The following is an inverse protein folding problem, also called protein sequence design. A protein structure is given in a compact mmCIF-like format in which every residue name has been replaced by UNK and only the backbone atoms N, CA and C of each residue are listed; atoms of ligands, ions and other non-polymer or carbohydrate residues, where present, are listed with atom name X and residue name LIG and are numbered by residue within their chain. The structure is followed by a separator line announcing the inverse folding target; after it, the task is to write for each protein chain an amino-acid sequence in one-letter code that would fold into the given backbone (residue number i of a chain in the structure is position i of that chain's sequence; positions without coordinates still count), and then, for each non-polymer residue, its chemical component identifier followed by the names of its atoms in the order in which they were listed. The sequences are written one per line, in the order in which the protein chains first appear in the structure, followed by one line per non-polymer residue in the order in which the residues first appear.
data_IF_553585928835
#
_entry.id   IF_553585928835
#
_cell.length_a   1.000
_cell.length_b   1.000
_cell.length_c   1.000
_cell.angle_alpha   90.00
_cell.angle_beta   90.00
_cell.angle_gamma   90.00
#
_symmetry.space_group_name_H-M   'P 1'
#
loop_
_entity.id
_entity.type
_entity.pdbx_description
1 polymer ?
#
# COMPACT_ATOMS: atom_id res chain seq x y z
N UNK A 1 15.44 26.66 1.15
CA UNK A 1 15.63 25.66 1.80
C UNK A 1 14.39 25.97 2.73
N UNK A 2 13.77 26.66 3.49
CA UNK A 2 13.07 27.49 4.52
C UNK A 2 11.69 26.85 3.83
N UNK A 3 11.32 26.99 2.73
CA UNK A 3 10.26 26.69 2.29
C UNK A 3 9.35 24.97 2.47
N UNK A 4 10.22 24.16 2.12
CA UNK A 4 10.29 22.82 2.76
C UNK A 4 9.56 22.23 4.02
N UNK A 5 10.18 22.90 5.02
CA UNK A 5 9.28 22.76 6.27
C UNK A 5 7.99 23.67 6.79
N UNK A 6 8.23 24.45 6.20
CA UNK A 6 6.89 25.61 6.20
C UNK A 6 5.73 24.81 5.32
N UNK A 7 6.17 24.44 4.01
CA UNK A 7 5.01 23.90 3.55
C UNK A 7 4.27 22.59 4.16
N UNK A 8 5.51 21.73 4.67
CA UNK A 8 5.05 20.71 5.40
C UNK A 8 4.02 21.13 6.35
N UNK A 9 4.60 21.97 7.44
CA UNK A 9 3.59 22.42 8.79
C UNK A 9 2.23 23.06 8.35
N UNK A 10 2.51 24.00 6.93
CA UNK A 10 0.97 24.14 6.75
C UNK A 10 0.40 22.68 6.12
N UNK A 11 0.78 21.87 5.55
CA UNK A 11 -0.11 20.77 5.03
C UNK A 11 -0.16 19.57 6.14
N UNK A 12 0.34 19.65 7.33
CA UNK A 12 0.19 19.02 8.11
C UNK A 12 -0.75 19.58 9.05
N UNK A 13 -1.15 21.19 9.27
CA UNK A 13 -2.29 22.09 10.01
C UNK A 13 -3.36 22.15 9.01
N UNK A 14 -3.08 21.80 7.41
CA UNK A 14 -4.57 21.45 6.70
C UNK A 14 -4.86 19.81 7.11
N UNK A 15 -4.38 18.94 6.91
CA UNK A 15 -5.21 17.61 7.46
C UNK A 15 -5.70 17.65 8.64
N UNK A 16 -5.11 18.03 9.68
CA UNK A 16 -5.43 18.67 11.04
C UNK A 16 -6.92 18.44 10.92
N UNK A 17 -7.14 19.99 9.87
CA UNK A 17 -8.42 20.38 10.35
C UNK A 17 -9.60 20.18 9.13
N UNK A 18 -8.43 19.20 8.10
CA UNK A 18 -9.68 18.84 7.15
C UNK A 18 -9.95 17.17 7.46
N UNK A 19 -9.21 16.77 9.29
CA UNK A 19 -9.63 15.74 9.45
C UNK A 19 -8.88 14.39 8.75
N UNK A 20 -8.22 14.83 8.18
CA UNK A 20 -7.72 13.77 6.88
C UNK A 20 -6.09 13.24 7.70
N UNK A 21 -6.06 11.63 7.45
CA UNK A 21 -5.49 10.27 8.16
C UNK A 21 -4.07 10.62 7.86
N UNK A 22 -3.46 10.96 8.76
CA UNK A 22 -1.80 10.33 8.52
C UNK A 22 -0.98 9.02 8.35
N UNK A 23 -1.12 8.23 7.42
CA UNK A 23 -1.14 7.31 7.42
C UNK A 23 0.09 7.30 6.43
N UNK A 24 1.11 6.10 6.09
CA UNK A 24 2.56 6.29 5.46
C UNK A 24 2.15 6.51 3.77
N UNK A 25 0.76 6.33 3.60
CA UNK A 25 0.31 6.60 1.83
C UNK A 25 0.30 8.10 1.86
N UNK A 26 -0.07 8.76 2.78
CA UNK A 26 -0.10 10.27 2.54
C UNK A 26 1.02 11.04 2.69
N UNK A 27 1.94 10.35 4.02
CA UNK A 27 3.28 11.25 4.33
C UNK A 27 3.96 11.05 3.14
N UNK A 28 4.36 9.20 2.54
CA UNK A 28 4.63 9.03 1.55
C UNK A 28 4.75 9.41 -0.37
N UNK A 29 3.83 10.08 -0.14
CA UNK A 29 3.32 10.93 -1.43
C UNK A 29 3.71 12.58 -1.33
N UNK A 30 4.13 12.97 -0.29
CA UNK A 30 5.09 14.16 -0.26
C UNK A 30 5.73 14.11 -0.72
N UNK A 31 6.28 14.58 -2.35
CA UNK A 31 7.41 14.87 -2.78
C UNK A 31 8.14 16.08 -3.06
N UNK A 32 9.43 16.20 -2.08
CA UNK A 32 10.12 17.34 -1.63
C UNK A 32 10.56 18.03 -2.94
N UNK A 33 10.76 17.33 -4.23
CA UNK A 33 11.09 18.09 -5.45
C UNK A 33 9.77 18.48 -6.22
N UNK A 34 8.66 18.36 -5.90
CA UNK A 34 7.98 18.67 -6.18
C UNK A 34 7.29 20.42 -5.53
N UNK A 35 8.06 20.41 -3.79
CA UNK A 35 7.04 21.50 -3.05
C UNK A 35 8.33 22.42 -3.26
N UNK A 36 9.34 22.15 -3.99
CA UNK A 36 10.78 23.87 -4.31
C UNK A 36 10.78 23.76 -5.17
N UNK A 37 10.31 23.01 -6.31
CA UNK A 37 10.97 23.44 -7.57
C UNK A 37 10.47 25.18 -8.52
N UNK A 38 8.96 25.35 -7.87
CA UNK A 38 8.54 26.60 -7.69
C UNK A 38 9.69 27.71 -6.98
N UNK A 39 9.90 27.14 -5.82
CA UNK A 39 10.86 28.27 -4.86
C UNK A 39 12.40 28.55 -5.79
N UNK A 40 12.78 27.25 -6.06
CA UNK A 40 13.78 27.42 -6.57
C UNK A 40 13.88 28.22 -8.49
N UNK A 41 12.95 27.94 -8.96
CA UNK A 41 12.88 28.72 -10.42
C UNK A 41 12.66 30.38 -10.11
N UNK A 42 12.14 30.45 -8.75
CA UNK A 42 12.17 32.09 -8.55
C UNK A 42 13.54 32.85 -7.99
N UNK A 43 14.15 32.00 -7.04
CA UNK A 43 15.26 32.47 -6.78
C UNK A 43 16.71 32.65 -7.93
N UNK A 44 16.65 31.23 -8.83
CA UNK A 44 17.43 31.40 -9.84
C UNK A 44 17.10 32.71 -10.65
N UNK A 45 16.11 32.88 -11.18
CA UNK A 45 16.10 33.95 -12.17
C UNK A 45 15.76 35.39 -11.27
N UNK A 46 15.64 35.18 -9.84
CA UNK A 46 15.73 36.69 -9.34
C UNK A 46 17.85 37.11 -9.07
N UNK A 47 18.25 35.84 -8.67
CA UNK A 47 19.64 36.25 -8.34
C UNK A 47 20.08 36.34 -9.93
N UNK A 48 19.61 36.07 -10.69
CA UNK A 48 20.55 36.19 -12.65
C UNK A 48 20.24 37.70 -12.59
N UNK A 49 18.84 38.00 -12.07
CA UNK A 49 18.37 39.25 -12.63
C UNK A 49 19.28 40.00 -11.47
N UNK A 50 18.94 40.29 -10.72
CA UNK A 50 20.07 40.86 -9.94
C UNK A 50 21.35 41.24 -10.13
N UNK A 51 22.04 40.25 -10.37
CA UNK A 51 23.69 40.29 -11.12
C UNK A 51 23.86 41.18 -11.83
N UNK A 52 22.54 40.78 -13.28
CA UNK A 52 22.65 41.39 -14.46
C UNK A 52 22.63 43.08 -14.01
N UNK A 53 21.79 43.24 -13.06
CA UNK A 53 21.40 45.00 -12.90
C UNK A 53 22.76 45.35 -12.20
N UNK A 54 23.47 44.53 -10.93
CA UNK A 54 24.10 45.08 -10.91
C UNK A 54 25.76 45.75 -11.65
N UNK A 55 26.13 44.34 -12.50
CA UNK A 55 26.76 44.49 -13.59
C UNK A 55 26.35 46.06 -14.43
N UNK A 56 25.25 46.45 -14.94
CA UNK A 56 24.77 47.41 -15.23
C UNK A 56 25.13 48.80 -14.46
N UNK A 57 24.80 48.68 -13.29
CA UNK A 57 25.07 50.10 -12.37
C UNK A 57 25.79 49.81 -12.06
N UNK A 58 27.16 49.22 -11.90
CA UNK A 58 28.32 49.74 -11.98
C UNK A 58 28.28 49.23 -10.10
N UNK A 59 27.21 48.85 -9.31
CA UNK A 59 27.67 48.70 -7.90
C UNK A 59 26.16 47.82 -6.97
N UNK A 60 26.25 48.23 -5.59
CA UNK A 60 25.50 47.24 -4.85
C UNK A 60 24.00 48.64 -5.51
N UNK A 61 22.99 47.66 -5.46
CA UNK A 61 21.16 47.71 -5.52
C UNK A 61 21.16 48.36 -4.34
N UNK A 62 20.16 49.64 -4.01
CA UNK A 62 19.43 50.17 -3.35
C UNK A 62 18.23 48.80 -3.03
N UNK A 63 17.92 49.27 -1.41
CA UNK A 63 16.48 48.16 -1.17
C UNK A 63 15.73 48.31 -2.09
N UNK A 64 15.13 49.66 -2.56
CA UNK A 64 13.99 49.95 -3.49
C UNK A 64 14.23 49.27 -4.86
N UNK A 65 15.49 49.12 -5.30
CA UNK A 65 15.41 48.97 -6.99
C UNK A 65 15.77 46.94 -6.67
N UNK A 66 16.44 46.68 -5.53
CA UNK A 66 16.22 45.20 -5.43
C UNK A 66 14.80 44.86 -5.58
N UNK A 67 13.84 45.21 -4.48
CA UNK A 67 12.10 44.86 -4.44
C UNK A 67 11.90 44.97 -5.91
N UNK A 68 11.99 46.67 -6.70
CA UNK A 68 11.65 46.52 -8.28
C UNK A 68 12.55 45.17 -9.47
N UNK A 69 13.24 44.76 -9.21
CA UNK A 69 14.00 43.25 -10.00
C UNK A 69 13.63 42.41 -9.65
N UNK A 70 13.46 42.27 -8.05
CA UNK A 70 13.00 40.42 -7.46
C UNK A 70 11.47 40.39 -8.05
N UNK A 71 10.85 41.72 -7.92
CA UNK A 71 9.52 41.29 -7.97
C UNK A 71 9.27 41.32 -10.23
N UNK A 72 10.11 41.75 -11.19
CA UNK A 72 10.28 41.71 -12.54
C UNK A 72 10.42 40.28 -12.40
N UNK A 73 11.32 39.83 -11.95
CA UNK A 73 12.28 38.70 -12.24
C UNK A 73 11.05 37.66 -11.65
N UNK A 74 10.51 37.78 -10.77
CA UNK A 74 9.09 36.61 -10.33
C UNK A 74 8.25 37.09 -11.13
N UNK A 75 7.76 37.78 -11.72
CA UNK A 75 6.35 37.74 -12.16
C UNK A 75 7.01 37.11 -13.58
N UNK A 76 7.62 37.33 -14.46
CA UNK A 76 8.33 36.70 -15.29
C UNK A 76 8.14 35.39 -15.19
N UNK A 77 8.46 34.56 -14.13
CA UNK A 77 8.67 33.52 -14.08
C UNK A 77 7.85 32.75 -12.95
N UNK A 78 6.24 33.34 -13.22
CA UNK A 78 4.80 33.39 -12.40
C UNK A 78 4.04 32.56 -13.26
N UNK A 79 3.91 32.79 -14.19
CA UNK A 79 2.86 31.84 -15.01
C UNK A 79 3.37 30.68 -15.57
N UNK A 80 4.50 30.09 -16.18
CA UNK A 80 5.09 28.94 -16.08
C UNK A 80 4.91 28.34 -14.78
N UNK A 81 5.64 29.05 -13.93
CA UNK A 81 5.65 27.77 -12.23
C UNK A 81 4.04 27.67 -12.21
N UNK A 82 2.79 28.41 -12.17
CA UNK A 82 1.21 28.55 -11.95
C UNK A 82 0.78 27.55 -12.87
N UNK A 83 1.09 27.46 -14.41
CA UNK A 83 1.17 25.87 -15.05
C UNK A 83 1.57 24.48 -14.97
N UNK A 84 2.46 24.59 -14.52
CA UNK A 84 2.85 23.37 -13.76
C UNK A 84 2.30 22.89 -12.65
N UNK A 85 2.23 23.74 -11.58
CA UNK A 85 1.61 23.28 -10.14
C UNK A 85 0.19 22.55 -10.55
N UNK A 86 -0.52 23.99 -11.60
CA UNK A 86 -1.77 23.23 -11.79
C UNK A 86 -2.14 21.92 -12.94
N UNK A 87 -1.39 21.90 -13.42
CA UNK A 87 -1.24 20.32 -14.51
C UNK A 87 -1.00 19.15 -13.22
N UNK A 88 -0.07 19.38 -12.44
CA UNK A 88 0.33 18.27 -11.56
C UNK A 88 -0.94 18.19 -10.54
N UNK A 89 -1.57 19.63 -10.21
CA UNK A 89 -2.93 19.14 -9.28
C UNK A 89 -4.14 18.47 -9.79
N UNK A 90 -4.35 18.66 -10.99
CA UNK A 90 -5.20 18.60 -11.74
C UNK A 90 -5.28 16.65 -12.12
N UNK A 91 -3.74 16.28 -12.61
CA UNK A 91 -4.02 15.10 -12.20
C UNK A 91 -4.07 14.22 -11.16
N UNK A 92 -4.21 14.70 -9.77
CA UNK A 92 -4.80 14.65 -9.02
C UNK A 92 -6.31 14.17 -8.69
N UNK A 93 -7.04 14.91 -9.32
CA UNK A 93 -8.54 15.14 -9.49
C UNK A 93 -9.18 14.00 -9.35
N UNK A 94 -8.56 13.24 -10.79
CA UNK A 94 -9.74 12.17 -10.55
C UNK A 94 -9.78 11.06 -9.22
N UNK A 95 -8.66 10.81 -8.70
CA UNK A 95 -8.54 9.85 -7.32
C UNK A 95 -9.61 10.27 -6.57
N UNK A 96 -10.07 11.46 -6.52
CA UNK A 96 -11.19 12.02 -5.40
C UNK A 96 -12.38 11.28 -5.80
N UNK A 97 -12.87 11.35 -7.52
CA UNK A 97 -13.77 10.59 -7.98
C UNK A 97 -13.86 8.57 -7.41
N UNK A 98 -12.71 7.86 -7.12
CA UNK A 98 -12.66 6.77 -6.69
C UNK A 98 -13.25 6.38 -5.60
N UNK A 99 -14.08 5.56 -5.24
CA UNK A 99 -15.72 5.07 -4.27
C UNK A 99 -14.83 3.72 -3.59
N UNK A 100 -15.22 3.33 -2.46
CA UNK A 100 -15.02 1.90 -1.74
C UNK A 100 -14.00 2.07 -1.36
N UNK A 101 -13.10 1.09 -1.08
CA UNK A 101 -11.59 0.66 -0.62
C UNK A 101 -10.87 1.99 -0.60
N UNK A 102 -10.30 1.69 -2.05
CA UNK A 102 -10.05 2.51 -2.64
C UNK A 102 -9.99 4.07 -2.65
N UNK A 103 -11.14 4.57 -2.98
CA UNK A 103 -11.59 5.84 -2.40
C UNK A 103 -10.79 6.09 -0.72
N UNK A 104 -11.55 5.45 -0.02
CA UNK A 104 -10.84 5.54 1.56
C UNK A 104 -9.34 5.48 1.57
N UNK A 105 -8.72 4.65 0.79
CA UNK A 105 -6.95 4.82 0.69
C UNK A 105 -6.51 6.08 -0.32
N UNK A 106 -6.70 6.39 -1.21
CA UNK A 106 -6.53 7.17 -1.86
C UNK A 106 -6.84 8.90 -2.01
N UNK A 107 -8.25 9.10 -1.52
CA UNK A 107 -8.23 10.43 -0.95
C UNK A 107 -7.10 10.91 -0.17
N UNK A 108 -7.14 11.07 1.24
CA UNK A 108 -5.71 11.28 1.86
C UNK A 108 -5.16 11.52 1.46
N UNK A 109 -4.11 10.60 0.49
CA UNK A 109 -3.09 11.08 -0.09
C UNK A 109 -3.39 11.97 -1.11
N UNK A 110 -4.09 11.83 -2.21
CA UNK A 110 -4.65 13.14 -2.99
C UNK A 110 -4.59 14.15 -2.55
N UNK A 111 -5.21 14.29 -1.25
CA UNK A 111 -5.86 15.56 -0.42
C UNK A 111 -4.48 16.24 0.28
N UNK A 112 -3.51 15.35 0.50
CA UNK A 112 -2.22 15.53 1.25
C UNK A 112 -1.61 16.50 0.10
N UNK A 113 -1.29 15.88 -1.07
CA UNK A 113 -0.34 15.96 -1.99
C UNK A 113 -1.03 17.64 -2.81
N UNK A 114 -2.11 17.89 -2.81
CA UNK A 114 -3.27 18.87 -3.10
C UNK A 114 -2.91 19.99 -2.38
N UNK A 115 -2.53 20.08 -0.95
CA UNK A 115 -2.49 20.52 0.41
C UNK A 115 -1.09 21.15 -0.20
N UNK A 116 -0.36 20.49 -0.32
CA UNK A 116 1.18 20.84 -0.23
C UNK A 116 1.91 21.44 -1.13
N UNK A 117 1.31 21.23 -2.56
CA UNK A 117 1.27 21.60 -3.48
C UNK A 117 0.52 23.08 -3.44
N UNK A 118 -0.70 23.96 -3.01
CA UNK A 118 -1.23 25.06 -2.60
C UNK A 118 -0.20 25.57 -2.04
N UNK A 119 0.76 24.75 -0.46
CA UNK A 119 1.44 25.91 0.03
C UNK A 119 2.46 26.41 -0.15
N UNK A 120 2.56 25.02 -1.12
CA UNK A 120 4.24 25.54 -1.72
C UNK A 120 4.00 26.67 -2.64
N UNK A 121 3.20 26.33 -3.40
CA UNK A 121 2.28 27.66 -4.48
C UNK A 121 2.71 29.29 -3.62
N UNK A 122 1.68 29.22 -2.71
CA UNK A 122 1.67 30.27 -1.66
C UNK A 122 3.16 31.16 -0.92
N UNK A 123 3.63 29.71 -0.40
CA UNK A 123 5.06 30.36 -0.10
C UNK A 123 6.15 30.95 -1.00
N UNK A 124 5.66 30.05 -2.42
CA UNK A 124 7.40 30.21 -3.73
C UNK A 124 6.48 31.68 -4.08
N UNK A 125 5.37 32.37 -3.60
CA UNK A 125 4.95 33.32 -4.19
C UNK A 125 5.15 34.69 -3.51
N UNK A 126 5.17 34.65 -2.39
CA UNK A 126 5.27 35.63 -1.13
C UNK A 126 6.41 35.32 -0.36
N UNK A 127 6.80 34.55 0.12
CA UNK A 127 8.07 34.17 0.83
C UNK A 127 8.90 34.49 0.19
N UNK A 128 9.15 33.53 -0.60
CA UNK A 128 10.37 33.55 -1.23
C UNK A 128 10.75 34.45 -2.48
N UNK A 129 10.09 35.45 -2.58
CA UNK A 129 10.31 36.53 -3.62
C UNK A 129 10.77 37.83 -2.13
N UNK A 130 10.16 37.87 -1.32
CA UNK A 130 10.48 38.86 -0.08
C UNK A 130 11.71 38.06 0.62
N UNK A 131 11.85 36.97 1.25
CA UNK A 131 13.17 36.57 1.54
C UNK A 131 14.38 37.03 0.47
N UNK A 132 14.54 36.93 -0.46
CA UNK A 132 15.63 37.10 -2.05
C UNK A 132 15.92 38.68 -1.90
N UNK A 133 14.55 39.35 -1.79
CA UNK A 133 14.89 40.55 -1.95
C UNK A 133 15.56 41.48 -0.73
N UNK A 134 14.57 40.78 0.85
CA UNK A 134 15.57 41.18 2.20
C UNK A 134 16.62 40.84 2.50
N UNK A 135 17.06 39.57 1.95
CA UNK A 135 18.42 38.81 2.49
C UNK A 135 20.02 38.55 1.47
N UNK A 136 19.34 38.97 0.43
CA UNK A 136 20.73 39.42 -0.98
C UNK A 136 20.98 41.18 -0.87
N UNK A 137 22.12 40.84 0.24
CA UNK A 137 22.35 42.54 0.29
C UNK A 137 23.94 42.40 0.00
N UNK A 138 24.10 42.56 -1.11
CA UNK A 138 25.67 42.29 -0.89
C UNK A 138 26.49 42.42 -2.84
N UNK A 139 27.26 42.38 -2.87
CA UNK A 139 27.66 41.97 -4.47
C UNK A 139 27.55 40.91 -4.39
N UNK A 140 26.51 40.42 -5.62
CA UNK A 140 26.04 39.14 -6.13
C UNK A 140 27.23 38.85 -7.00
N UNK A 141 27.68 37.63 -7.18
CA UNK A 141 29.10 36.81 -8.25
C UNK A 141 28.44 35.74 -8.65
N UNK A 142 28.37 35.95 -9.99
CA UNK A 142 27.87 34.23 -10.33
C UNK A 142 29.57 33.74 -10.88
N UNK A 143 30.09 33.14 -9.38
CA UNK A 143 31.13 32.67 -10.05
C UNK A 143 30.83 31.13 -9.28
N UNK A 144 31.01 30.65 -10.62
CA UNK A 144 30.65 29.53 -11.17
C UNK A 144 31.76 28.03 -10.47
N UNK A 145 30.83 27.62 -9.70
CA UNK A 145 31.61 26.43 -8.86
C UNK A 145 32.23 25.73 -10.21
N UNK A 146 33.87 25.26 -10.02
CA UNK A 146 34.82 24.68 -10.79
C UNK A 146 33.93 22.78 -11.21
N UNK A 147 33.28 22.49 -10.31
CA UNK A 147 31.82 21.20 -10.42
C UNK A 147 30.64 21.55 -11.12
N UNK A 148 30.32 22.62 -11.23
CA UNK A 148 29.40 23.22 -12.05
C UNK A 148 29.85 23.10 -13.62
N UNK A 149 30.96 23.76 -13.80
CA UNK A 149 31.50 24.10 -15.10
C UNK A 149 32.18 23.29 -15.61
N UNK A 150 32.36 21.83 -14.86
CA UNK A 150 32.78 20.62 -15.55
C UNK A 150 31.67 19.98 -16.09
N UNK A 151 30.79 20.31 -15.07
CA UNK A 151 29.28 19.03 -15.25
C UNK A 151 28.39 20.05 -16.70
N UNK A 152 28.62 21.34 -16.50
CA UNK A 152 28.04 21.96 -18.04
C UNK A 152 28.76 21.50 -18.76
N UNK A 153 30.57 21.30 -19.57
CA UNK A 153 30.91 20.86 -20.40
C UNK A 153 31.06 19.89 -20.61
N UNK A 154 30.43 18.81 -20.13
CA UNK A 154 30.08 17.35 -20.43
C UNK A 154 28.69 17.53 -20.77
N UNK A 155 27.41 17.95 -20.26
CA UNK A 155 26.29 18.20 -20.53
C UNK A 155 26.56 18.78 -21.86
N UNK A 156 27.26 19.83 -22.49
CA UNK A 156 27.33 20.77 -23.31
C UNK A 156 27.55 19.44 -24.78
N UNK A 157 28.88 18.82 -24.11
CA UNK A 157 28.94 17.73 -25.16
C UNK A 157 28.08 16.68 -25.74
N UNK A 158 27.49 16.33 -24.64
CA UNK A 158 26.46 15.22 -24.63
C UNK A 158 25.25 16.13 -25.62
N UNK A 159 24.74 16.97 -25.07
CA UNK A 159 23.54 18.06 -25.67
C UNK A 159 23.91 17.84 -27.82
N UNK A 160 25.60 18.02 -27.77
CA UNK A 160 25.96 18.98 -29.16
C UNK A 160 25.99 16.92 -29.86
N UNK A 161 25.91 16.24 -29.44
CA UNK A 161 25.86 14.82 -30.14
C UNK A 161 24.51 14.11 -30.03
N UNK A 162 23.57 14.60 -28.83
CA UNK A 162 22.05 14.50 -28.85
C UNK A 162 21.40 15.07 -30.06
N UNK A 163 21.57 16.47 -30.49
CA UNK A 163 21.11 16.76 -31.49
C UNK A 163 21.91 16.61 -33.08
N UNK A 164 23.06 16.10 -32.78
CA UNK A 164 23.30 15.24 -34.05
C UNK A 164 22.93 14.16 -34.37
N UNK A 165 22.20 13.40 -33.30
CA UNK A 165 21.89 12.01 -33.34
C UNK A 165 20.16 12.32 -33.24
N UNK A 166 20.05 13.20 -33.15
CA UNK A 166 18.20 13.50 -33.00
C UNK A 166 17.08 12.27 -33.11
N UNK A 167 17.23 11.81 -34.62
CA UNK A 167 16.64 11.13 -35.17
C UNK A 167 16.92 9.81 -34.97
N UNK A 168 18.16 9.16 -34.55
CA UNK A 168 18.15 8.01 -33.82
C UNK A 168 17.46 8.07 -32.13
N UNK A 169 17.38 8.85 -31.81
CA UNK A 169 17.25 9.05 -30.37
C UNK A 169 15.53 9.43 -30.50
N UNK A 170 15.26 9.81 -31.68
CA UNK A 170 13.85 9.78 -31.32
C UNK A 170 12.88 8.39 -31.89
N UNK A 171 13.69 7.79 -32.25
CA UNK A 171 13.59 6.40 -32.75
C UNK A 171 13.96 5.54 -31.75
N UNK A 172 15.00 5.57 -31.02
CA UNK A 172 15.41 4.90 -29.93
C UNK A 172 14.04 5.06 -28.62
N UNK A 173 13.99 6.00 -28.54
CA UNK A 173 12.90 6.40 -27.38
C UNK A 173 11.26 5.84 -28.05
N UNK A 174 11.10 6.00 -29.28
CA UNK A 174 9.55 5.37 -29.92
C UNK A 174 9.70 4.00 -30.14
N UNK A 175 10.49 3.41 -30.14
CA UNK A 175 10.90 1.87 -29.84
C UNK A 175 11.27 1.20 -28.32
N UNK A 176 11.32 2.41 -27.25
CA UNK A 176 11.67 2.25 -26.01
C UNK A 176 9.91 2.18 -25.57
N UNK A 177 9.42 3.28 -25.50
CA UNK A 177 7.52 3.62 -25.81
C UNK A 177 7.20 2.10 -25.79
N UNK A 178 7.09 2.11 -27.33
CA UNK A 178 5.99 0.52 -27.90
C UNK A 178 6.71 -0.83 -26.92
N UNK A 179 7.78 -0.88 -26.85
CA UNK A 179 8.27 -1.73 -26.22
C UNK A 179 8.07 -1.40 -24.82
N UNK A 180 7.74 -0.75 -23.82
CA UNK A 180 6.86 -0.55 -22.50
C UNK A 180 5.76 -0.73 -22.38
N UNK A 181 5.22 -0.25 -23.85
CA UNK A 181 3.58 -0.45 -24.08
C UNK A 181 3.37 -1.92 -24.14
N UNK A 182 4.03 -2.77 -25.56
CA UNK A 182 4.01 -4.72 -25.86
C UNK A 182 4.25 -4.77 -24.23
N UNK A 183 5.24 -4.64 -23.53
CA UNK A 183 5.47 -5.51 -22.44
C UNK A 183 4.43 -5.03 -21.00
N UNK A 184 3.34 -4.06 -21.13
CA UNK A 184 2.90 -3.41 -20.34
C UNK A 184 1.33 -4.68 -20.49
N UNK A 185 1.10 -5.05 -21.31
CA UNK A 185 -0.33 -6.30 -21.86
C UNK A 185 0.20 -7.23 -21.40
N UNK A 186 1.44 -7.48 -21.22
CA UNK A 186 2.29 -9.20 -21.33
C UNK A 186 2.14 -8.89 -19.21
N UNK A 187 1.85 -8.37 -18.39
CA UNK A 187 2.66 -8.16 -17.09
C UNK A 187 0.89 -7.74 -16.59
N UNK A 188 0.81 -8.76 -15.27
CA UNK A 188 -0.48 -9.08 -14.82
C UNK A 188 -0.72 -8.24 -14.01
N UNK A 189 -1.81 -7.52 -13.54
CA UNK A 189 -2.64 -6.60 -12.69
C UNK A 189 -2.83 -7.17 -11.36
N UNK A 190 -1.89 -6.59 -10.44
CA UNK A 190 -2.42 -6.87 -8.75
C UNK A 190 -2.96 -6.19 -8.14
N UNK A 191 -4.09 -6.22 -7.41
CA UNK A 191 -5.26 -4.88 -6.86
C UNK A 191 -3.67 -4.18 -6.01
N UNK A 192 -3.42 -5.08 -5.14
CA UNK A 192 -2.15 -4.94 -3.86
C UNK A 192 -0.79 -5.64 -4.05
N UNK A 193 0.12 -5.28 -3.96
CA UNK A 193 1.51 -6.30 -4.13
C UNK A 193 1.74 -6.82 -3.06
N UNK A 194 1.60 -8.03 -3.08
CA UNK A 194 2.07 -8.94 -2.57
C UNK A 194 3.52 -8.48 -1.08
N UNK A 195 2.91 -8.08 -0.20
CA UNK A 195 4.39 -7.95 0.79
C UNK A 195 4.65 -9.15 1.39
N UNK A 196 5.74 -9.45 1.21
CA UNK A 196 6.55 -10.51 2.15
C UNK A 196 6.57 -9.88 3.53
N UNK A 197 5.81 -10.38 4.15
CA UNK A 197 5.48 -10.09 5.91
C UNK A 197 6.50 -10.46 7.00
N UNK A 198 7.64 -11.89 5.97
CA UNK A 198 8.54 -12.38 6.43
C UNK A 198 7.97 -13.56 7.81
N UNK A 199 6.27 -13.31 8.39
CA UNK A 199 5.69 -14.23 9.27
C UNK A 199 4.65 -14.66 8.48
N UNK A 200 4.21 -16.14 8.75
CA UNK A 200 2.90 -17.07 8.17
C UNK A 200 1.86 -17.14 8.95
N UNK A 201 0.83 -16.65 8.79
CA UNK A 201 -0.48 -17.12 8.98
C UNK A 201 -1.24 -18.59 8.66
N UNK A 202 -1.49 -19.45 9.40
CA UNK A 202 -2.05 -20.79 8.85
C UNK A 202 -3.76 -21.06 9.57
N UNK A 203 -4.23 -20.89 8.67
CA UNK A 203 -6.08 -20.64 9.54
C UNK A 203 -6.19 -22.57 9.43
N UNK A 204 -6.74 -23.17 10.50
CA UNK A 204 -6.43 -24.12 10.93
C UNK A 204 -8.35 -24.42 10.66
N UNK A 205 -9.14 -25.30 9.68
CA UNK A 205 -10.63 -25.08 8.94
C UNK A 205 -10.77 -26.24 10.12
N UNK A 206 -11.90 -26.69 11.08
CA UNK A 206 -12.58 -27.76 10.96
C UNK A 206 -13.78 -27.70 10.98
N UNK A 207 -14.12 -29.36 11.24
CA UNK A 207 -15.94 -29.27 10.93
C UNK A 207 -16.35 -28.48 11.87
N UNK A 208 -17.67 -27.65 11.09
CA UNK A 208 -18.96 -26.71 12.00
C UNK A 208 -19.10 -27.54 12.98
N UNK A 209 -18.85 -26.98 14.17
CA UNK A 209 -19.28 -27.77 15.68
C UNK A 209 -18.38 -28.39 15.94
N UNK A 210 -16.98 -28.39 16.06
CA UNK A 210 -16.04 -28.77 16.74
C UNK A 210 -15.95 -28.18 17.92
N UNK A 211 -16.05 -28.73 19.00
CA UNK A 211 -16.36 -28.31 20.33
C UNK A 211 -14.87 -27.28 20.80
N UNK A 212 -14.96 -26.17 21.82
CA UNK A 212 -13.60 -25.56 21.89
C UNK A 212 -12.82 -26.27 22.42
N UNK A 213 -12.98 -27.26 23.37
CA UNK A 213 -11.66 -28.26 23.84
C UNK A 213 -11.08 -29.24 22.75
N UNK A 214 -12.09 -29.42 21.75
CA UNK A 214 -11.42 -30.72 20.49
C UNK A 214 -10.36 -29.42 19.75
N UNK A 215 -11.22 -28.53 20.02
CA UNK A 215 -10.24 -27.25 19.09
C UNK A 215 -8.79 -27.30 19.63
N UNK A 216 -8.96 -27.16 20.56
CA UNK A 216 -7.37 -26.81 21.42
C UNK A 216 -6.72 -27.66 21.71
N UNK A 217 -7.41 -28.85 21.86
CA UNK A 217 -6.54 -29.94 21.30
C UNK A 217 -5.84 -30.13 20.21
N UNK A 218 -6.38 -30.10 19.46
CA UNK A 218 -5.85 -30.53 18.16
C UNK A 218 -4.88 -29.94 17.54
N UNK A 219 -5.37 -28.13 17.85
CA UNK A 219 -4.65 -26.85 17.73
C UNK A 219 -3.06 -27.40 18.48
N UNK A 220 -3.02 -27.85 19.61
CA UNK A 220 -1.62 -28.03 20.48
C UNK A 220 -1.12 -28.94 19.62
N UNK A 221 -1.47 -30.23 19.18
CA UNK A 221 -0.99 -31.04 18.60
C UNK A 221 -0.09 -30.59 17.17
N UNK A 222 -0.92 -29.00 16.37
CA UNK A 222 -0.35 -28.67 14.90
C UNK A 222 0.55 -27.88 15.24
N UNK A 223 0.46 -27.06 16.76
CA UNK A 223 1.80 -26.37 16.83
C UNK A 223 3.08 -26.94 17.30
N UNK A 224 2.57 -28.28 18.58
CA UNK A 224 3.80 -29.11 18.08
C UNK A 224 4.51 -29.17 16.77
N UNK A 225 3.82 -29.96 15.65
CA UNK A 225 4.58 -30.14 14.56
C UNK A 225 5.36 -28.54 13.64
N UNK A 226 4.31 -27.64 13.82
CA UNK A 226 5.04 -26.29 13.24
C UNK A 226 6.27 -26.12 13.63
N UNK A 227 6.57 -26.30 15.80
CA UNK A 227 7.54 -25.59 15.61
C UNK A 227 8.53 -26.67 15.83
N UNK A 228 8.67 -27.70 15.44
CA UNK A 228 10.06 -28.30 14.71
C UNK A 228 10.65 -27.86 13.60
N UNK A 229 9.97 -27.23 12.72
CA UNK A 229 10.84 -26.69 11.82
C UNK A 229 11.76 -25.62 12.37
N UNK A 230 12.81 -25.70 11.62
CA UNK A 230 14.33 -24.90 12.58
C UNK A 230 14.26 -23.44 12.13
N UNK A 231 13.29 -23.09 10.93
CA UNK A 231 13.09 -22.10 10.79
C UNK A 231 11.86 -20.94 11.66
N UNK A 232 11.14 -22.12 12.09
CA UNK A 232 10.05 -21.31 13.03
C UNK A 232 10.40 -20.76 14.51
N UNK A 233 10.91 -19.48 14.95
CA UNK A 233 10.74 -18.73 16.02
C UNK A 233 9.52 -19.06 17.61
N UNK A 234 8.56 -18.64 17.08
CA UNK A 234 7.73 -18.66 17.80
C UNK A 234 6.35 -19.24 17.06
N UNK A 235 5.02 -20.12 17.59
CA UNK A 235 3.68 -20.48 17.10
C UNK A 235 3.18 -20.35 18.06
N UNK A 236 1.84 -19.31 17.85
CA UNK A 236 0.69 -19.52 18.93
C UNK A 236 -0.12 -19.05 17.86
N UNK A 237 -1.78 -19.61 18.60
CA UNK A 237 -3.23 -19.80 17.71
C UNK A 237 -4.23 -18.74 18.16
N UNK A 238 -4.97 -18.27 18.23
CA UNK A 238 -6.31 -17.51 18.54
C UNK A 238 -7.34 -18.72 18.01
N UNK A 239 -8.14 -18.87 18.64
CA UNK A 239 -8.99 -20.30 18.57
C UNK A 239 -10.47 -19.08 19.29
N UNK A 240 -11.53 -19.07 18.15
CA UNK A 240 -12.78 -18.87 18.48
C UNK A 240 -13.00 -17.29 18.62
N UNK A 241 -14.07 -16.82 19.47
CA UNK A 241 -14.58 -15.30 19.73
C UNK A 241 -13.62 -14.71 21.08
N UNK A 242 -12.93 -13.19 20.83
CA UNK A 242 -12.20 -13.25 22.55
C UNK A 242 -13.31 -12.42 23.16
N UNK A 243 -13.31 -12.48 24.60
CA UNK A 243 -14.21 -11.54 25.36
C UNK A 243 -14.81 -10.14 24.78
N UNK A 244 -13.88 -9.39 24.16
CA UNK A 244 -13.75 -8.05 23.43
C UNK A 244 -13.84 -8.68 22.11
N UNK A 245 -14.97 -8.55 21.40
CA UNK A 245 -15.85 -9.34 19.79
C UNK A 245 -15.16 -8.40 19.18
N UNK A 246 -13.41 -7.63 18.61
CA UNK A 246 -13.23 -7.11 17.57
C UNK A 246 -13.37 -8.34 16.13
N UNK A 247 -13.38 -9.55 16.63
CA UNK A 247 -13.29 -10.77 15.11
C UNK A 247 -14.15 -11.66 15.55
N UNK A 248 -15.33 -11.70 15.20
CA UNK A 248 -15.88 -13.07 16.31
C UNK A 248 -15.76 -13.91 15.04
N UNK A 249 -15.08 -15.26 15.43
CA UNK A 249 -14.81 -16.45 14.61
C UNK A 249 -15.32 -17.42 15.31
N UNK A 250 -16.09 -18.88 15.07
CA UNK A 250 -16.49 -19.97 15.25
C UNK A 250 -15.29 -20.83 15.64
N UNK A 251 -15.74 -21.58 16.84
CA UNK A 251 -14.35 -22.53 17.88
C UNK A 251 -14.04 -23.80 16.70
N UNK A 252 -14.33 -23.57 15.89
CA UNK A 252 -13.70 -24.90 15.31
C UNK A 252 -13.02 -23.87 14.52
N UNK A 253 -12.83 -22.90 13.90
CA UNK A 253 -11.93 -22.18 13.12
C UNK A 253 -10.51 -21.46 14.37
N UNK A 254 -9.28 -21.66 13.32
CA UNK A 254 -7.98 -21.23 14.63
C UNK A 254 -7.35 -20.14 13.44
N UNK A 255 -6.40 -19.15 13.99
CA UNK A 255 -5.39 -18.22 12.96
C UNK A 255 -4.06 -19.01 14.22
N UNK A 256 -3.39 -19.41 13.27
CA UNK A 256 -1.96 -19.88 13.98
C UNK A 256 -1.16 -18.68 13.25
N UNK A 257 -0.83 -18.11 14.04
CA UNK A 257 0.57 -17.25 13.35
C UNK A 257 1.97 -17.85 13.80
N UNK A 258 2.43 -18.06 12.77
CA UNK A 258 3.90 -18.58 13.01
C UNK A 258 5.05 -17.46 12.66
N UNK A 259 5.98 -17.22 13.47
CA UNK A 259 6.59 -16.03 13.16
C UNK A 259 8.04 -16.75 12.98
N UNK A 260 8.89 -16.69 11.86
CA UNK A 260 9.86 -16.84 11.54
C UNK A 260 11.18 -16.04 12.22
N UNK A 261 12.15 -16.95 11.83
CA UNK A 261 13.43 -15.75 12.09
C UNK A 261 13.95 -15.76 10.93
N UNK A 262 14.18 -14.49 11.39
CA UNK A 262 15.32 -13.63 10.35
C UNK A 262 16.02 -14.77 9.17
N UNK A 263 16.35 -14.60 7.92
CA UNK A 263 16.55 -15.46 6.86
C UNK A 263 17.81 -15.90 7.06
N UNK A 264 18.84 -14.94 7.67
CA UNK A 264 19.83 -15.01 7.73
C UNK A 264 20.79 -16.18 9.00
N UNK A 265 19.32 -16.42 9.92
CA UNK A 265 19.64 -17.49 10.96
C UNK A 265 18.97 -18.57 10.26
N UNK A 266 18.37 -19.37 8.93
CA UNK A 266 17.59 -20.25 8.29
C UNK A 266 18.94 -21.08 7.77
N UNK A 267 18.73 -22.67 8.47
CA UNK A 267 19.68 -23.55 8.10
C UNK A 267 19.97 -23.56 6.53
N UNK A 268 18.92 -23.20 5.43
CA UNK A 268 19.42 -22.99 4.24
C UNK A 268 18.66 -21.76 4.11
N UNK A 269 19.44 -20.88 3.90
CA UNK A 269 18.60 -18.80 3.55
C UNK A 269 18.52 -19.08 1.82
N UNK A 270 18.41 -20.06 1.23
CA UNK A 270 18.08 -20.12 -0.24
C UNK A 270 16.66 -20.22 -0.29
N UNK A 271 16.14 -21.06 0.30
CA UNK A 271 14.58 -22.43 0.74
C UNK A 271 13.47 -20.24 0.52
N UNK A 272 12.62 -20.53 -0.20
CA UNK A 272 11.88 -19.65 -0.51
C UNK A 272 10.81 -19.89 0.81
N UNK A 273 9.80 -18.82 1.16
CA UNK A 273 9.02 -18.48 1.82
C UNK A 273 7.60 -19.62 1.04
N UNK A 274 7.48 -19.67 0.02
CA UNK A 274 6.43 -20.40 -0.82
C UNK A 274 6.59 -21.84 -0.73
N UNK A 275 8.22 -22.00 -0.65
CA UNK A 275 8.78 -23.26 -0.50
C UNK A 275 8.56 -24.01 1.49
N UNK A 276 8.97 -22.87 1.86
CA UNK A 276 8.78 -23.41 3.44
C UNK A 276 7.18 -23.85 3.68
N UNK A 277 6.26 -22.81 2.95
CA UNK A 277 4.53 -22.69 3.46
C UNK A 277 4.40 -24.29 3.10
N UNK A 278 4.89 -24.27 1.80
CA UNK A 278 4.48 -25.81 1.15
C UNK A 278 5.12 -26.84 2.25
N UNK A 279 5.92 -26.81 3.28
CA UNK A 279 6.80 -28.23 3.39
C UNK A 279 5.92 -28.15 4.84
N UNK A 280 5.63 -27.05 5.13
CA UNK A 280 4.50 -26.46 6.72
C UNK A 280 3.19 -27.56 6.29
N UNK A 281 2.99 -27.00 5.18
CA UNK A 281 1.07 -27.89 5.00
C UNK A 281 1.51 -29.06 4.62
N UNK A 282 2.75 -29.53 3.79
CA UNK A 282 2.38 -30.53 3.55
C UNK A 282 2.64 -32.07 4.95
N UNK A 283 3.53 -31.18 5.85
CA UNK A 283 3.97 -32.06 7.31
C UNK A 283 2.62 -32.08 7.86
N UNK A 284 1.50 -31.00 7.61
CA UNK A 284 0.45 -31.21 8.31
C UNK A 284 -0.76 -31.91 7.93
N UNK A 285 -0.69 -32.28 6.64
CA UNK A 285 -2.28 -33.38 5.58
C UNK A 285 -2.26 -34.41 6.24
N UNK A 286 -1.13 -35.01 6.55
CA UNK A 286 -1.18 -36.42 7.50
C UNK A 286 -2.69 -36.18 8.79
N UNK A 287 -2.84 -34.87 9.90
CA UNK A 287 -3.58 -34.49 10.23
C UNK A 287 -5.02 -35.05 10.03
N UNK A 288 -5.63 -35.28 10.54
CA UNK A 288 -7.53 -35.75 9.90
C UNK A 288 -8.35 -34.44 10.80
N UNK A 289 -9.73 -33.81 9.79
CA UNK A 289 -9.70 -33.12 10.58
C UNK A 289 -9.98 -31.95 10.44
N UNK A 290 -8.75 -31.18 9.67
CA UNK A 290 -8.52 -30.20 9.62
C UNK A 290 -8.48 -29.62 7.76
N UNK A 291 -8.94 -28.74 7.41
CA UNK A 291 -8.31 -28.46 5.99
C UNK A 291 -8.07 -26.47 6.78
N UNK A 292 -6.55 -26.59 5.57
CA UNK A 292 -5.70 -25.47 5.74
C UNK A 292 -5.39 -24.70 5.14
N UNK A 293 -5.54 -23.45 5.58
CA UNK A 293 -5.41 -22.29 4.35
C UNK A 293 -4.04 -21.39 5.05
N UNK A 294 -2.89 -21.77 4.01
CA UNK A 294 -1.94 -20.43 4.64
C UNK A 294 -2.09 -19.18 3.70
N UNK A 295 -1.53 -18.15 4.03
CA UNK A 295 -1.43 -16.93 4.33
C UNK A 295 -0.63 -15.91 4.67
N UNK A 296 0.12 -14.46 4.83
CA UNK A 296 0.27 -13.65 5.68
C UNK A 296 -0.64 -13.21 6.27
N UNK A 297 0.20 -12.37 7.88
CA UNK A 297 -0.74 -11.71 8.84
C UNK A 297 -1.80 -10.61 8.31
N UNK A 298 -0.92 -9.53 7.35
CA UNK A 298 -1.44 -8.26 7.14
C UNK A 298 -2.30 -8.59 5.86
N UNK A 299 -1.76 -9.23 5.17
CA UNK A 299 -2.36 -10.30 3.45
C UNK A 299 -4.12 -10.74 4.11
N UNK A 300 -3.91 -11.44 5.05
CA UNK A 300 -5.08 -11.98 5.22
C UNK A 300 -6.63 -10.99 5.36
N UNK A 301 -5.72 -10.03 6.64
CA UNK A 301 -6.81 -8.81 7.07
C UNK A 301 -6.95 -7.79 6.18
N UNK A 302 -6.16 -8.13 4.86
CA UNK A 302 -6.57 -6.90 4.02
C UNK A 302 -7.46 -7.49 2.96
N UNK A 303 -7.19 -8.68 2.88
CA UNK A 303 -8.56 -9.63 1.95
C UNK A 303 -10.00 -9.45 2.62
N UNK A 304 -9.78 -10.02 3.84
CA UNK A 304 -11.03 -10.06 4.43
C UNK A 304 -11.83 -8.46 4.17
N UNK A 305 -10.78 -7.40 4.47
CA UNK A 305 -12.01 -6.19 4.56
C UNK A 305 -12.08 -5.73 3.10
N UNK A 306 -11.96 -5.66 2.11
CA UNK A 306 -11.94 -5.61 0.86
C UNK A 306 -12.90 -6.71 0.41
N UNK A 307 -12.73 -7.90 0.74
CA UNK A 307 -13.67 -8.60 -0.92
C UNK A 307 -14.44 -9.25 0.51
N UNK A 308 -14.86 -9.46 1.87
CA UNK A 308 -14.98 -10.47 2.74
C UNK A 308 -14.91 -11.99 2.87
N UNK A 309 -13.71 -12.27 1.92
CA UNK A 309 -13.46 -13.37 1.97
C UNK A 309 -11.48 -13.52 1.97
N UNK A 310 -11.29 -14.00 3.09
CA UNK A 310 -9.74 -14.22 2.91
C UNK A 310 -8.67 -14.70 2.30
N UNK A 311 -9.24 -15.16 1.05
CA UNK A 311 -8.49 -15.73 -0.27
C UNK A 311 -8.97 -14.61 -1.24
N UNK A 312 -7.97 -14.87 -2.44
CA UNK A 312 -7.82 -13.59 -3.32
C UNK A 312 -8.70 -13.43 -4.48
N UNK A 313 -9.45 -14.85 -4.27
CA UNK A 313 -10.84 -14.59 -5.27
C UNK A 313 -11.69 -15.78 -4.46
N UNK A 314 -13.00 -14.85 -3.92
CA UNK A 314 -13.85 -15.28 -3.64
C UNK A 314 -15.04 -15.60 -4.34
N UNK A 315 -16.00 -17.22 -4.96
CA UNK A 315 -16.97 -17.22 -5.62
C UNK A 315 -18.06 -17.35 -5.15
N UNK A 316 -18.99 -16.39 -4.93
CA UNK A 316 -20.32 -16.53 -4.31
C UNK A 316 -21.27 -17.04 -4.90
N UNK A 317 -21.86 -18.44 -4.14
CA UNK A 317 -22.94 -19.21 -5.06
C UNK A 317 -24.20 -18.46 -3.98
N UNK A 318 -24.85 -18.22 -4.72
CA UNK A 318 -26.10 -17.48 -4.39
C UNK A 318 -27.31 -18.59 -4.57
N UNK A 319 -28.37 -19.22 -3.34
CA UNK A 319 -29.81 -19.92 -3.62
C UNK A 319 -30.77 -20.33 -2.42
N UNK A 320 -31.18 -20.74 -2.31
CA UNK A 320 -32.55 -20.70 -1.09
C UNK A 320 -32.22 -22.69 -0.75
N UNK A 321 -31.47 -23.30 -1.65
CA UNK A 321 -31.13 -24.63 -0.91
C UNK A 321 -30.03 -25.18 -0.84
N UNK A 322 -29.29 -25.40 0.08
CA UNK A 322 -28.07 -25.70 0.61
C UNK A 322 -27.66 -26.30 0.10
N UNK A 323 -28.46 -28.06 -0.21
CA UNK A 323 -27.84 -28.91 -0.65
C UNK A 323 -27.30 -28.54 -2.27
N UNK A 324 -27.93 -27.86 -2.56
CA UNK A 324 -27.86 -27.78 -3.99
C UNK A 324 -26.64 -26.87 -4.50
N UNK A 325 -26.48 -25.99 -3.18
CA UNK A 325 -25.62 -24.65 -3.64
C UNK A 325 -24.09 -25.65 -3.12
N UNK A 326 -24.11 -26.73 -2.00
CA UNK A 326 -23.21 -27.60 -2.30
C UNK A 326 -22.53 -28.10 -3.21
N UNK A 327 -23.48 -28.96 -4.02
CA UNK A 327 -23.14 -29.42 -4.90
C UNK A 327 -22.75 -28.49 -6.45
N UNK A 328 -23.17 -27.34 -6.65
CA UNK A 328 -22.92 -26.24 -7.12
C UNK A 328 -21.17 -25.71 -7.25
N UNK A 329 -21.30 -25.62 -6.03
CA UNK A 329 -19.69 -25.27 -5.61
C UNK A 329 -18.76 -25.90 -5.86
N UNK A 330 -18.98 -27.46 -5.15
CA UNK A 330 -17.67 -28.56 -5.85
C UNK A 330 -18.00 -28.67 -7.25
N UNK A 331 -19.14 -28.71 -8.13
CA UNK A 331 -19.14 -28.68 -9.48
C UNK A 331 -18.26 -27.32 -10.22
N UNK A 332 -18.15 -26.64 -9.74
CA UNK A 332 -17.22 -25.32 -9.99
C UNK A 332 -15.84 -25.70 -9.46
N UNK A 333 -15.84 -26.07 -8.19
CA UNK A 333 -14.48 -25.95 -7.78
C UNK A 333 -13.26 -27.32 -8.63
N UNK A 334 -14.14 -28.34 -9.32
CA UNK A 334 -13.80 -29.26 -10.31
C UNK A 334 -13.19 -28.51 -11.28
N UNK A 335 -14.20 -27.49 -11.81
CA UNK A 335 -13.73 -27.07 -13.16
C UNK A 335 -12.27 -26.42 -13.06
N UNK A 336 -12.66 -25.39 -11.95
CA UNK A 336 -11.76 -24.34 -11.13
C UNK A 336 -9.94 -24.89 -11.08
N UNK A 337 -10.32 -26.57 -10.77
CA UNK A 337 -9.16 -27.05 -10.55
C UNK A 337 -8.31 -27.34 -11.63
N UNK A 338 -8.77 -27.16 -12.86
CA UNK A 338 -8.48 -27.73 -14.46
C UNK A 338 -7.38 -26.19 -14.95
N UNK A 339 -8.02 -24.71 -14.02
CA UNK A 339 -7.06 -23.94 -14.92
C UNK A 339 -5.71 -23.61 -14.25
N UNK A 340 -5.20 -23.42 -14.99
CA UNK A 340 -3.64 -23.59 -15.03
C UNK A 340 -3.00 -21.52 -14.02
N UNK A 341 -2.49 -22.10 -12.75
CA UNK A 341 -2.43 -20.84 -12.19
C UNK A 341 -3.44 -21.11 -10.95
N UNK A 342 -4.53 -21.57 -10.98
CA UNK A 342 -5.81 -21.78 -9.73
C UNK A 342 -4.71 -22.97 -8.71
N UNK A 343 -4.91 -22.26 -7.60
CA UNK A 343 -4.12 -23.14 -6.20
C UNK A 343 -4.78 -23.03 -5.19
N UNK A 344 -4.86 -23.59 -4.30
CA UNK A 344 -5.34 -23.65 -2.96
C UNK A 344 -7.18 -23.68 -2.80
N UNK A 345 -7.85 -24.23 -4.06
CA UNK A 345 -9.49 -24.17 -4.10
C UNK A 345 -9.85 -24.56 -2.78
N UNK A 346 -10.64 -24.09 -1.86
CA UNK A 346 -11.79 -24.51 -0.78
C UNK A 346 -13.07 -24.18 -1.08
N UNK A 347 -13.94 -24.93 -0.95
CA UNK A 347 -15.58 -24.83 -0.61
C UNK A 347 -15.92 -24.84 0.77
N UNK A 348 -16.47 -23.71 0.85
CA UNK A 348 -16.84 -23.51 2.58
C UNK A 348 -17.46 -24.87 3.11
N UNK A 349 -17.26 -25.04 4.44
CA UNK A 349 -17.66 -26.16 4.90
C UNK A 349 -18.82 -25.72 5.65
N UNK A 350 -20.42 -25.68 5.12
CA UNK A 350 -21.58 -25.44 5.88
C UNK A 350 -22.14 -26.56 6.34
N UNK A 351 -21.36 -27.93 5.74
CA UNK A 351 -22.39 -29.09 6.66
C UNK A 351 -21.49 -29.54 7.56
N UNK A 352 -22.10 -30.75 8.14
CA UNK A 352 -20.97 -31.97 8.80
C UNK A 352 -21.14 -32.13 10.23
N UNK A 353 -22.12 -31.74 11.18
CA UNK A 353 -22.58 -31.84 12.53
C UNK A 353 -23.60 -32.74 12.48
N UNK A 354 -23.54 -33.95 12.31
CA UNK A 354 -24.51 -35.13 12.71
C UNK A 354 -25.21 -34.41 14.54
N UNK A 355 -26.37 -33.87 14.30
CA UNK A 355 -26.84 -33.76 15.74
C UNK A 355 -27.78 -34.49 16.05
N UNK A 356 -27.83 -35.28 17.46
CA UNK A 356 -28.71 -36.40 18.00
C UNK A 356 -29.64 -35.31 18.47
N UNK A 357 -30.63 -35.01 18.08
CA UNK A 357 -31.85 -34.71 18.45
C UNK A 357 -32.56 -35.87 19.05
N UNK A 358 -32.62 -35.54 20.64
CA UNK A 358 -33.63 -36.16 21.42
C UNK A 358 -34.85 -36.11 21.54
N UNK A 359 -36.06 -36.62 21.21
CA UNK A 359 -37.30 -36.14 21.17
C UNK A 359 -37.99 -36.67 22.06
N UNK A 360 -38.75 -36.12 23.41
CA UNK A 360 -39.39 -36.65 24.27
C UNK A 360 -40.59 -36.84 23.94
N UNK A 361 -40.79 -38.06 24.28
CA UNK A 361 -42.31 -38.83 24.01
C UNK A 361 -43.55 -38.11 25.24
N UNK A 362 -43.60 -36.77 25.35
CA UNK A 362 -44.36 -36.26 26.15
C UNK A 362 -45.58 -37.13 27.20
N UNK A 363 -46.06 -37.68 26.25
CA UNK A 363 -47.85 -38.80 26.57
C UNK A 363 -47.24 -40.41 27.49
N UNK A 364 -45.39 -40.59 26.98
CA UNK A 364 -44.95 -41.25 27.48
C UNK A 364 -44.78 -41.54 29.02
N UNK A 365 -43.82 -40.19 29.19
CA UNK A 365 -43.33 -39.23 30.31
C UNK A 365 -43.96 -38.73 31.03
N UNK A 366 -44.76 -38.57 30.75
CA UNK A 366 -46.64 -38.52 32.23
C UNK A 366 -47.11 -39.82 32.15
N UNK A 367 -46.91 -40.58 31.73
CA UNK A 367 -46.99 -42.06 32.36
C UNK A 367 -46.54 -42.63 33.46
N UNK A 368 -45.22 -42.60 32.82
CA UNK A 368 -44.15 -42.58 34.35
C UNK A 368 -43.88 -41.70 35.38
N UNK A 369 -44.90 -40.68 35.00
CA UNK A 369 -44.46 -38.84 36.24
C UNK A 369 -43.63 -38.67 36.09
N UNK A 370 -42.46 -38.30 34.71
CA UNK A 370 -41.64 -37.63 34.69
C UNK A 370 -41.97 -36.56 33.83
N UNK A 371 -41.17 -35.60 33.80
CA UNK A 371 -40.81 -34.06 33.65
C UNK A 371 -39.69 -34.19 31.88
N UNK A 372 -39.81 -33.45 31.00
CA UNK A 372 -39.10 -33.42 30.29
C UNK A 372 -37.40 -32.89 30.96
N UNK A 373 -37.44 -32.18 32.04
CA UNK A 373 -36.51 -31.65 32.63
C UNK A 373 -35.66 -32.56 33.03
N UNK A 374 -35.63 -33.83 33.71
CA UNK A 374 -35.83 -35.28 34.30
C UNK A 374 -35.24 -35.70 33.24
N UNK A 375 -34.79 -36.10 32.05
CA UNK A 375 -34.23 -36.10 31.03
C UNK A 375 -33.05 -35.92 30.98
#
# INVERSE_FOLDING_TARGET
AAVIPLAMLATITGMVQAGVSANLMSLGALDFGLIVDGAVIIVENSIRRLSNTQKTHGGVLSRKQRLDVVYSATNEVIRPSLLGIFIITIVYIPLFSLTGVEGKMFHPMAATVVMALIAALILSLTLVPAAVALFMNGKISEKESSVLSAAKSLYRALLIMAMKLRWLILIACTALVACTIWLSTTLGSEFVPQLNEEDLLLQAIRIPGTSLSQSVEMQQALELKIQQFPQVKNVFSRIGTPEVANDPMPPNIADTYVMLLPRAQWPNPSLSHGELAANIVESLSGQPGNNFELTQPIEMRFNELISGVRADLGIKVIGDDLEQLIKSANAIKEVIETIEGASDIQVEQVTGLPMLSILPKRIELARYGLNVSQL
#
